data_IF_579810127962
#
_entry.id   IF_579810127962
#
_cell.length_a   1.000
_cell.length_b   1.000
_cell.length_c   1.000
_cell.angle_alpha   90.00
_cell.angle_beta   90.00
_cell.angle_gamma   90.00
#
_symmetry.space_group_name_H-M   'P 1'
#
loop_
_entity.id
_entity.type
_entity.pdbx_description
1 polymer ?
#
# COMPACT_ATOMS: atom_id res chain seq x y z
N UNK A 1 8.57 -7.43 6.91
CA UNK A 1 7.60 -6.54 6.51
C UNK A 1 8.28 -5.94 5.04
N UNK A 2 6.96 -6.03 3.88
CA UNK A 2 7.46 -5.04 2.70
C UNK A 2 6.21 -4.08 2.51
N UNK A 3 6.23 -2.69 2.17
CA UNK A 3 5.76 -1.56 2.26
C UNK A 3 5.93 -1.41 1.33
N UNK A 4 4.65 -0.56 0.31
CA UNK A 4 4.68 -0.15 -1.01
C UNK A 4 3.48 1.08 -0.92
N UNK A 5 3.51 2.25 -1.77
CA UNK A 5 2.76 2.76 -1.79
C UNK A 5 2.65 3.29 -3.53
N UNK A 6 1.48 3.54 -3.75
CA UNK A 6 1.17 4.12 -5.11
C UNK A 6 -0.48 5.82 -5.42
N UNK A 7 -0.21 6.38 -5.90
CA UNK A 7 -0.67 7.44 -5.93
C UNK A 7 -0.94 8.61 -7.31
N UNK A 8 -2.46 9.40 -7.32
CA UNK A 8 -2.48 10.49 -8.62
C UNK A 8 -1.25 11.61 -8.14
N UNK A 9 -0.64 11.51 -8.88
CA UNK A 9 0.66 12.45 -9.00
C UNK A 9 -0.13 14.65 -9.21
N UNK A 10 -1.12 13.92 -9.86
CA UNK A 10 -2.15 15.06 -9.83
C UNK A 10 -2.61 15.50 -8.97
N UNK A 11 -2.63 14.93 -7.50
CA UNK A 11 -3.42 15.35 -6.34
C UNK A 11 -3.19 16.29 -6.08
N UNK A 12 -4.04 17.38 -5.20
CA UNK A 12 -3.86 18.24 -4.43
C UNK A 12 -3.75 17.81 -2.94
N UNK A 13 -3.11 16.82 -2.06
CA UNK A 13 -3.01 16.12 -0.99
C UNK A 13 -3.33 17.17 0.73
N UNK A 14 -3.02 18.42 0.51
CA UNK A 14 -3.79 19.68 1.66
C UNK A 14 -4.91 19.60 1.81
N UNK A 15 -5.60 19.35 0.48
CA UNK A 15 -7.32 19.85 0.56
C UNK A 15 -7.98 18.60 1.54
N UNK A 16 -7.43 17.31 1.32
CA UNK A 16 -8.01 16.36 2.90
C UNK A 16 -7.55 16.67 3.94
N UNK A 17 -8.62 16.79 5.07
CA UNK A 17 -8.90 17.14 6.39
C UNK A 17 -9.64 16.14 7.05
N UNK A 18 -10.42 15.74 6.63
CA UNK A 18 -11.28 14.89 7.15
C UNK A 18 -11.52 13.67 6.35
N UNK A 19 -12.10 12.49 7.12
CA UNK A 19 -12.35 11.29 6.45
C UNK A 19 -13.45 10.31 7.01
N UNK A 20 -13.81 9.52 6.06
CA UNK A 20 -15.32 8.52 6.44
C UNK A 20 -14.98 7.04 6.14
N UNK A 21 -15.33 5.85 6.79
CA UNK A 21 -15.23 4.68 6.08
C UNK A 21 -16.14 4.71 4.94
N UNK A 22 -15.95 3.78 3.53
CA UNK A 22 -16.39 3.66 2.53
C UNK A 22 -17.42 2.56 3.02
N UNK A 23 -18.52 2.89 2.40
CA UNK A 23 -19.66 1.39 2.78
C UNK A 23 -19.22 0.09 1.93
N UNK A 24 -18.90 -0.73 3.01
CA UNK A 24 -18.38 -1.77 2.57
C UNK A 24 -20.15 -2.80 1.70
N UNK A 25 -19.41 -3.04 0.47
CA UNK A 25 -20.65 -4.33 0.29
C UNK A 25 -21.14 -5.68 0.72
N UNK A 26 -21.79 -5.86 1.23
CA UNK A 26 -22.17 -6.88 2.10
C UNK A 26 -21.57 -7.96 1.94
N UNK A 27 -21.06 -8.20 -0.01
CA UNK A 27 -20.42 -9.52 -0.07
C UNK A 27 -18.87 -9.64 -0.48
N UNK A 28 -18.46 -8.11 0.24
CA UNK A 28 -17.26 -8.18 -0.05
C UNK A 28 -16.46 -8.48 1.59
N UNK A 29 -17.81 -7.98 2.67
CA UNK A 29 -17.22 -8.23 4.11
C UNK A 29 -17.28 -9.81 4.31
N UNK A 30 -18.32 -10.56 3.73
CA UNK A 30 -17.76 -12.34 3.94
C UNK A 30 -16.88 -12.81 3.17
N UNK A 31 -16.20 -12.10 2.31
CA UNK A 31 -14.90 -12.91 1.61
C UNK A 31 -13.75 -12.35 2.15
N UNK A 32 -13.62 -11.76 3.35
CA UNK A 32 -12.11 -11.27 3.96
C UNK A 32 -11.46 -12.58 4.60
N UNK A 33 -10.95 -13.06 3.78
CA UNK A 33 -10.04 -14.24 4.36
C UNK A 33 -9.40 -14.34 5.36
N UNK A 34 -9.66 -13.24 6.01
CA UNK A 34 -9.00 -13.35 6.98
C UNK A 34 -9.69 -13.92 8.84
N UNK A 35 -10.44 -14.88 8.64
CA UNK A 35 -11.00 -15.92 9.21
C UNK A 35 -11.24 -15.12 10.77
N UNK A 36 -10.65 -13.74 10.87
CA UNK A 36 -11.91 -13.07 11.96
C UNK A 36 -11.73 -11.83 12.07
N UNK A 37 -12.88 -11.68 12.57
CA UNK A 37 -13.86 -10.21 12.65
C UNK A 37 -12.72 -9.60 13.48
N UNK A 38 -11.96 -9.85 14.34
CA UNK A 38 -10.94 -9.28 15.16
C UNK A 38 -10.46 -8.53 14.39
N UNK A 39 -9.63 -9.10 13.79
CA UNK A 39 -8.54 -8.34 12.84
C UNK A 39 -8.74 -7.68 12.21
N UNK A 40 -10.11 -7.34 11.35
CA UNK A 40 -10.51 -5.90 10.27
C UNK A 40 -11.29 -4.77 11.49
N UNK A 41 -11.59 -5.33 12.54
CA UNK A 41 -11.60 -4.22 13.50
C UNK A 41 -10.08 -3.44 14.51
N UNK A 42 -9.48 -4.49 14.51
CA UNK A 42 -8.34 -4.43 14.74
C UNK A 42 -7.58 -2.98 13.76
N UNK A 43 -7.45 -3.41 12.53
CA UNK A 43 -7.16 -2.76 11.64
C UNK A 43 -7.64 -1.22 11.34
N UNK A 44 -9.38 -1.03 11.47
CA UNK A 44 -10.09 -0.30 11.70
C UNK A 44 -9.69 0.79 12.98
N UNK A 45 -8.99 0.45 13.69
CA UNK A 45 -8.99 0.92 15.10
C UNK A 45 -7.61 1.81 14.60
N UNK A 46 -6.71 1.08 14.21
CA UNK A 46 -5.19 1.13 14.11
C UNK A 46 -5.42 2.71 12.97
N UNK A 47 -5.95 2.40 11.72
CA UNK A 47 -6.43 3.16 10.72
C UNK A 47 -6.79 5.01 11.44
N UNK A 48 -7.82 4.44 12.12
CA UNK A 48 -8.33 5.82 12.59
C UNK A 48 -7.53 6.45 14.03
N UNK A 49 -7.03 5.70 14.88
CA UNK A 49 -6.09 6.18 15.73
C UNK A 49 -5.06 6.90 15.03
N UNK A 50 -4.16 6.42 13.73
CA UNK A 50 -3.09 6.87 13.08
C UNK A 50 -3.67 8.32 12.38
N UNK A 51 -4.63 8.26 11.70
CA UNK A 51 -5.37 9.52 11.17
C UNK A 51 -5.24 10.45 12.39
N UNK A 52 -6.03 10.19 13.32
CA UNK A 52 -6.29 11.69 14.50
C UNK A 52 -5.12 11.60 14.79
N UNK A 53 -4.67 10.96 15.25
CA UNK A 53 -2.76 11.37 15.97
C UNK A 53 -2.37 12.42 14.76
N UNK A 54 -2.39 12.69 13.06
CA UNK A 54 -1.90 12.73 12.09
C UNK A 54 -2.70 14.27 11.85
N UNK A 55 -3.63 14.48 12.53
CA UNK A 55 -4.13 15.65 12.32
C UNK A 55 -5.67 15.83 11.52
N UNK A 56 -6.45 14.44 11.22
CA UNK A 56 -6.74 14.40 10.41
C UNK A 56 -8.50 14.01 10.78
N UNK A 57 -9.35 14.98 10.72
CA UNK A 57 -11.11 14.84 11.52
C UNK A 57 -11.70 13.45 10.97
N UNK A 58 -12.33 13.05 11.64
CA UNK A 58 -13.38 11.78 11.57
C UNK A 58 -14.53 12.15 11.29
N UNK A 59 -14.68 12.34 10.36
CA UNK A 59 -16.29 12.62 9.98
C UNK A 59 -17.42 11.71 10.61
N UNK A 60 -18.41 12.40 11.33
CA UNK A 60 -19.69 11.44 12.11
C UNK A 60 -21.04 12.20 11.49
N UNK A 61 -21.04 13.64 10.64
CA UNK A 61 -22.70 14.24 10.47
C UNK A 61 -22.10 15.01 9.27
N UNK A 62 -21.10 15.18 9.12
CA UNK A 62 -20.69 15.93 7.53
C UNK A 62 -19.92 15.22 6.64
N UNK A 63 -20.46 15.50 4.94
CA UNK A 63 -19.58 14.27 4.14
C UNK A 63 -17.67 14.65 4.53
N UNK A 64 -17.51 13.63 4.70
CA UNK A 64 -16.01 13.23 4.27
C UNK A 64 -15.00 14.17 3.42
N UNK A 65 -13.96 14.94 3.40
CA UNK A 65 -13.19 15.05 2.29
C UNK A 65 -12.47 13.69 1.28
N UNK A 66 -12.74 12.77 2.37
CA UNK A 66 -12.58 11.35 1.50
C UNK A 66 -12.66 10.09 2.29
N UNK A 67 -12.71 8.74 1.51
CA UNK A 67 -13.22 7.66 1.86
C UNK A 67 -11.85 6.75 2.39
N UNK A 68 -12.34 6.19 3.48
CA UNK A 68 -11.30 4.76 3.49
C UNK A 68 -11.92 3.15 3.04
N UNK A 69 -10.89 2.73 1.99
CA UNK A 69 -11.58 1.01 1.79
C UNK A 69 -9.90 0.05 2.49
N UNK A 70 -10.44 -0.53 2.84
CA UNK A 70 -9.10 -1.92 3.30
C UNK A 70 -9.54 -3.29 2.70
N UNK A 71 -8.54 -3.51 2.10
CA UNK A 71 -8.67 -4.63 1.53
C UNK A 71 -7.42 -5.81 2.26
N UNK A 72 -8.10 -7.00 2.25
CA UNK A 72 -7.05 -8.45 2.96
C UNK A 72 -7.27 -9.47 2.47
N UNK A 73 -6.20 -9.66 2.11
CA UNK A 73 -5.42 -11.16 1.73
C UNK A 73 -4.73 -12.07 2.68
N UNK A 74 -4.80 -12.90 1.96
CA UNK A 74 -4.19 -14.17 2.88
C UNK A 74 -3.37 -14.98 2.44
N UNK A 75 -2.30 -15.16 1.26
CA UNK A 75 -2.01 -16.59 1.01
C UNK A 75 -1.70 -17.18 1.50
N UNK A 76 -0.89 -18.80 1.31
CA UNK A 76 -0.23 -19.70 1.85
C UNK A 76 1.07 -19.52 0.74
N UNK A 77 1.98 -19.74 1.26
CA UNK A 77 3.45 -19.47 1.18
C UNK A 77 4.51 -20.56 1.31
N UNK A 78 5.00 -21.50 0.12
CA UNK A 78 6.10 -22.58 0.49
C UNK A 78 7.22 -21.91 0.36
N UNK A 79 8.18 -21.81 1.13
CA UNK A 79 9.59 -21.54 1.30
C UNK A 79 10.80 -22.81 1.27
N UNK A 80 11.42 -22.74 0.11
CA UNK A 80 12.38 -24.23 0.35
C UNK A 80 13.63 -23.73 0.35
N UNK A 81 13.92 -24.21 1.57
CA UNK A 81 15.44 -23.97 1.95
C UNK A 81 16.43 -25.16 1.42
N UNK A 82 17.32 -25.20 0.59
CA UNK A 82 18.23 -25.97 0.68
C UNK A 82 19.85 -25.70 1.32
N UNK A 83 20.24 -26.63 2.20
CA UNK A 83 21.48 -26.10 2.77
C UNK A 83 21.89 -27.58 2.67
N UNK A 84 23.44 -26.68 1.95
CA UNK A 84 24.47 -27.47 1.62
C UNK A 84 25.00 -27.52 3.52
N UNK A 85 24.87 -28.30 3.92
CA UNK A 85 26.23 -29.03 4.91
C UNK A 85 27.44 -29.56 5.04
N UNK A 86 27.98 -28.57 4.39
CA UNK A 86 29.50 -28.40 3.99
C UNK A 86 30.25 -28.26 5.09
N UNK A 87 30.49 -29.14 6.02
CA UNK A 87 31.62 -29.02 6.86
C UNK A 87 33.33 -28.45 6.77
N UNK A 88 33.59 -28.08 6.29
CA UNK A 88 35.04 -27.57 6.10
C UNK A 88 36.19 -28.72 7.00
N UNK A 89 35.81 -30.19 6.71
CA UNK A 89 37.55 -31.01 7.14
C UNK A 89 37.00 -32.68 6.45
N UNK A 90 36.05 -32.60 6.56
CA UNK A 90 36.15 -34.46 6.10
C UNK A 90 35.77 -34.50 4.43
N UNK A 91 37.04 -34.68 3.92
CA UNK A 91 37.10 -34.96 2.46
C UNK A 91 36.77 -36.87 2.21
N UNK A 92 35.50 -37.30 2.24
CA UNK A 92 34.97 -37.99 2.25
C UNK A 92 34.12 -38.19 1.06
N UNK A 93 34.61 -38.76 -0.29
CA UNK A 93 34.28 -38.88 -1.44
C UNK A 93 32.75 -39.50 -1.25
N UNK A 94 31.44 -39.27 -1.66
CA UNK A 94 30.05 -39.83 -2.17
C UNK A 94 29.17 -40.05 -1.15
N UNK A 95 28.69 -38.64 -0.53
CA UNK A 95 27.35 -38.81 -0.28
C UNK A 95 27.02 -36.69 0.03
N UNK A 96 26.73 -36.14 -0.95
CA UNK A 96 26.44 -35.01 -0.41
C UNK A 96 24.76 -35.04 -0.18
N UNK A 97 24.11 -35.03 1.27
CA UNK A 97 23.00 -34.89 1.19
C UNK A 97 22.45 -33.63 1.12
N UNK A 98 21.89 -33.61 0.36
CA UNK A 98 21.26 -32.02 0.35
C UNK A 98 19.34 -32.19 1.35
N UNK A 99 19.96 -32.04 2.38
CA UNK A 99 18.50 -31.45 2.69
C UNK A 99 17.77 -30.36 2.75
N UNK A 100 16.68 -30.88 1.87
CA UNK A 100 15.31 -29.73 1.34
C UNK A 100 14.59 -29.78 2.55
N UNK A 101 14.37 -28.58 3.02
CA UNK A 101 13.68 -28.15 4.15
C UNK A 101 12.69 -27.44 3.36
N UNK A 102 11.45 -27.62 3.29
CA UNK A 102 9.78 -27.07 2.89
C UNK A 102 9.41 -26.64 4.13
N UNK A 103 9.09 -25.22 4.35
CA UNK A 103 7.99 -24.84 4.96
C UNK A 103 6.53 -23.75 4.71
N UNK A 104 6.24 -24.28 5.02
CA UNK A 104 4.62 -23.67 4.66
C UNK A 104 4.70 -22.69 5.86
N UNK A 105 3.87 -21.13 4.97
CA UNK A 105 3.36 -19.98 6.00
C UNK A 105 2.56 -19.41 5.18
N UNK A 106 1.65 -18.65 6.13
CA UNK A 106 0.84 -17.36 5.30
C UNK A 106 1.21 -16.69 5.58
N UNK A 107 1.21 -16.07 4.12
CA UNK A 107 1.52 -14.16 4.44
C UNK A 107 0.23 -13.80 3.85
N UNK A 108 0.39 -12.23 4.88
CA UNK A 108 -1.17 -11.51 4.95
C UNK A 108 -0.49 -10.17 3.81
N UNK A 109 -1.38 -9.26 3.63
CA UNK A 109 -1.50 -8.20 2.59
C UNK A 109 -2.60 -7.81 2.71
N UNK A 110 -2.47 -6.24 3.74
CA UNK A 110 -3.43 -5.37 3.55
C UNK A 110 -3.07 -3.92 2.91
N UNK A 111 -4.22 -3.95 2.17
CA UNK A 111 -4.24 -2.60 1.25
C UNK A 111 -5.20 -1.52 1.83
N UNK A 112 -4.39 -0.46 1.70
CA UNK A 112 -5.25 0.89 2.29
C UNK A 112 -5.51 1.70 0.90
N UNK A 113 -6.96 1.88 0.72
CA UNK A 113 -7.11 3.18 -0.31
C UNK A 113 -8.15 4.22 0.25
N UNK A 114 -7.63 5.37 -0.45
CA UNK A 114 -8.11 6.44 -0.22
C UNK A 114 -8.98 7.10 -1.14
N UNK A 115 -10.32 7.34 -1.52
CA UNK A 115 -10.97 7.68 -2.46
C UNK A 115 -11.27 8.74 -1.69
N UNK A 116 -11.88 9.65 -2.66
CA UNK A 116 -12.10 11.57 -2.65
C UNK A 116 -13.98 11.23 -3.12
N UNK A 117 -14.33 11.56 -1.61
CA UNK A 117 -15.59 11.51 -1.41
C UNK A 117 -16.98 12.39 -2.13
N UNK A 118 -16.07 13.15 -2.79
CA UNK A 118 -17.20 13.58 -4.41
C UNK A 118 -17.14 12.33 -5.28
N UNK A 119 -15.97 12.35 -5.59
CA UNK A 119 -16.10 11.69 -6.64
C UNK A 119 -15.68 10.13 -6.91
N UNK A 120 -15.17 9.42 -5.76
CA UNK A 120 -15.18 7.94 -5.40
C UNK A 120 -13.80 7.88 -6.37
N UNK A 121 -13.27 8.41 -6.32
CA UNK A 121 -11.92 8.35 -7.55
C UNK A 121 -10.94 8.00 -6.48
N UNK A 122 -9.98 6.53 -6.67
CA UNK A 122 -8.91 6.55 -5.75
C UNK A 122 -7.40 7.54 -6.13
N UNK A 123 -7.19 8.19 -4.89
CA UNK A 123 -6.00 8.89 -5.16
C UNK A 123 -5.03 8.55 -4.18
N UNK A 124 -4.94 7.62 -3.47
CA UNK A 124 -3.88 6.77 -2.82
C UNK A 124 -3.89 5.68 -2.49
N UNK A 125 -2.92 4.94 -2.27
CA UNK A 125 -3.22 3.40 -1.89
C UNK A 125 -1.85 3.37 -1.58
N UNK A 126 -2.04 2.46 0.06
CA UNK A 126 -0.98 2.27 0.87
C UNK A 126 -0.89 0.31 0.43
N UNK A 127 0.44 -0.40 0.41
CA UNK A 127 0.32 -1.70 0.70
C UNK A 127 0.96 -1.84 1.81
N UNK A 128 0.88 -3.11 2.41
CA UNK A 128 1.98 -3.79 3.04
C UNK A 128 1.61 -5.35 3.46
N UNK A 129 2.81 -6.08 3.35
CA UNK A 129 2.53 -7.40 3.09
C UNK A 129 3.57 -7.92 4.13
N UNK A 130 3.42 -9.11 4.85
CA UNK A 130 4.03 -10.17 6.05
C UNK A 130 3.85 -10.78 6.03
N UNK A 131 4.26 -12.00 6.88
CA UNK A 131 4.27 -13.38 7.15
C UNK A 131 3.13 -13.40 8.28
N UNK A 132 2.62 -13.71 8.33
CA UNK A 132 1.43 -14.35 9.86
C UNK A 132 2.10 -15.27 10.61
N UNK A 133 1.88 -14.20 12.01
CA UNK A 133 1.70 -15.75 13.09
C UNK A 133 0.77 -15.52 14.15
N UNK A 134 -0.02 -17.14 13.87
CA UNK A 134 -1.46 -17.61 14.16
C UNK A 134 -1.00 -17.46 15.87
N UNK A 135 0.05 -17.62 16.06
CA UNK A 135 0.03 -17.97 17.88
C UNK A 135 0.42 -16.79 18.65
N UNK A 136 0.18 -15.69 17.84
CA UNK A 136 0.21 -14.22 18.89
C UNK A 136 -1.18 -14.53 20.00
N UNK A 137 -0.75 -13.84 20.75
CA UNK A 137 -1.57 -13.45 22.00
C UNK A 137 -2.67 -12.23 21.21
N UNK A 138 -3.75 -11.66 21.90
CA UNK A 138 -4.53 -10.76 21.53
C UNK A 138 -4.22 -9.49 21.43
N UNK A 139 -3.45 -9.44 22.49
CA UNK A 139 -2.71 -7.98 22.83
C UNK A 139 -1.41 -8.35 21.70
N UNK A 140 -0.50 -8.74 21.71
CA UNK A 140 0.30 -8.90 20.82
C UNK A 140 -0.03 -8.84 19.02
N UNK A 141 -1.10 -9.33 18.69
CA UNK A 141 -1.89 -9.15 17.28
C UNK A 141 -2.38 -7.70 17.25
N UNK A 142 -2.99 -7.22 18.65
CA UNK A 142 -3.18 -5.35 18.16
C UNK A 142 -1.89 -4.55 18.21
N UNK A 143 -1.05 -4.65 18.77
CA UNK A 143 0.64 -4.05 18.49
C UNK A 143 0.82 -4.50 17.36
N UNK A 144 0.74 -5.89 17.13
CA UNK A 144 1.71 -5.92 15.06
C UNK A 144 0.56 -5.31 14.29
N UNK A 145 -0.72 -5.13 14.51
CA UNK A 145 -1.76 -4.60 13.38
C UNK A 145 -1.38 -3.15 13.45
N UNK A 146 -1.40 -2.52 15.04
CA UNK A 146 -0.63 -0.74 14.61
C UNK A 146 0.25 -0.44 14.17
N UNK A 147 1.74 -1.14 14.60
CA UNK A 147 2.40 -1.23 13.53
C UNK A 147 2.61 -1.29 12.18
N UNK A 148 1.85 -2.22 11.68
CA UNK A 148 1.85 -2.71 10.51
C UNK A 148 0.98 -1.20 9.32
N UNK A 149 -0.08 -0.92 10.43
CA UNK A 149 -0.70 -0.09 9.65
C UNK A 149 0.01 1.14 9.88
N UNK A 150 0.61 1.94 10.63
CA UNK A 150 1.68 2.61 11.28
C UNK A 150 2.79 2.82 9.33
N UNK A 151 3.61 1.89 9.82
CA UNK A 151 4.57 1.61 8.52
C UNK A 151 3.69 2.31 7.05
N UNK A 152 2.87 1.33 6.73
CA UNK A 152 1.86 1.82 5.24
C UNK A 152 1.35 3.29 5.92
N UNK A 153 1.24 3.68 6.34
CA UNK A 153 0.24 5.17 6.43
C UNK A 153 1.78 6.27 6.82
N UNK A 154 2.41 5.82 7.13
CA UNK A 154 3.65 7.11 7.08
C UNK A 154 3.85 7.47 5.77
N UNK A 155 3.63 7.14 5.00
CA UNK A 155 4.08 6.77 3.46
C UNK A 155 2.83 8.32 2.75
N UNK A 156 1.75 8.85 3.84
CA UNK A 156 1.05 9.33 3.31
C UNK A 156 0.89 10.88 4.38
N UNK A 157 0.54 12.09 3.91
CA UNK A 157 0.97 12.15 2.44
C UNK A 157 2.39 11.63 1.72
N UNK A 158 2.32 11.52 0.32
CA UNK A 158 3.76 11.25 -0.71
C UNK A 158 4.00 12.53 -0.31
N UNK A 159 5.48 12.54 -0.36
CA UNK A 159 6.54 13.82 -0.36
C UNK A 159 6.29 14.03 -2.30
N UNK A 160 5.46 14.76 -2.61
CA UNK A 160 5.38 14.92 -4.34
C UNK A 160 6.70 16.03 -4.05
N UNK A 161 8.36 15.29 -5.19
CA UNK A 161 9.07 16.49 -5.48
C UNK A 161 8.61 17.66 -6.14
N UNK A 162 8.13 18.68 -5.83
CA UNK A 162 7.72 19.73 -6.45
C UNK A 162 8.58 19.99 -7.74
N UNK A 163 7.86 18.85 -9.09
CA UNK A 163 8.54 19.30 -10.37
C UNK A 163 7.51 20.78 -10.76
N UNK A 164 7.57 21.52 -10.71
CA UNK A 164 7.38 22.79 -10.90
C UNK A 164 8.82 23.44 -11.64
N UNK A 165 8.91 22.62 -12.94
CA UNK A 165 9.34 23.40 -13.57
C UNK A 165 8.81 22.66 -15.05
N UNK A 166 8.05 23.40 -15.33
CA UNK A 166 7.64 23.51 -17.04
C UNK A 166 8.83 24.16 -17.53
N UNK A 167 9.46 23.10 -18.66
CA UNK A 167 10.16 23.75 -19.65
C UNK A 167 9.92 24.97 -19.97
N UNK A 168 10.05 26.00 -19.54
CA UNK A 168 9.95 27.41 -20.64
C UNK A 168 10.55 26.92 -21.66
N UNK A 169 10.00 27.25 -22.68
CA UNK A 169 9.98 27.68 -24.39
C UNK A 169 10.81 26.74 -24.95
N UNK A 170 9.55 25.50 -25.79
CA UNK A 170 9.18 25.30 -27.28
C UNK A 170 8.80 26.54 -28.16
N UNK A 171 9.40 27.62 -28.01
CA UNK A 171 9.34 28.41 -29.05
C UNK A 171 9.53 27.61 -30.78
N UNK A 172 8.52 27.45 -31.15
CA UNK A 172 8.05 27.05 -32.73
C UNK A 172 9.08 27.78 -33.19
N UNK A 173 10.14 27.36 -34.02
CA UNK A 173 10.23 28.84 -35.51
C UNK A 173 9.09 28.95 -36.45
N UNK A 174 8.28 29.85 -36.40
CA UNK A 174 7.48 30.47 -37.32
C UNK A 174 8.09 30.23 -38.92
N UNK A 175 8.01 29.40 -39.54
CA UNK A 175 8.77 29.27 -41.29
C UNK A 175 8.18 30.82 -41.76
N UNK A 176 8.54 31.64 -41.99
CA UNK A 176 8.25 32.84 -42.93
C UNK A 176 7.92 32.12 -44.28
N UNK A 177 7.25 32.08 -44.65
CA UNK A 177 6.52 32.04 -45.77
C UNK A 177 7.35 33.74 -46.75
N UNK A 178 8.03 33.58 -47.74
CA UNK A 178 8.30 34.53 -48.58
C UNK A 178 7.10 34.78 -49.16
N UNK A 179 6.95 36.28 -49.83
CA UNK A 179 5.99 36.81 -50.86
C UNK A 179 6.55 36.52 -51.67
N UNK A 180 5.39 35.61 -52.68
CA UNK A 180 5.27 35.13 -54.36
C UNK A 180 4.93 36.45 -55.08
N UNK A 181 6.14 37.07 -56.17
CA UNK A 181 6.22 38.45 -56.86
C UNK A 181 5.07 38.18 -57.86
N UNK A 182 4.28 39.31 -58.26
CA UNK A 182 3.29 38.97 -59.67
C UNK A 182 4.61 39.24 -60.65
N UNK A 183 4.06 38.12 -61.72
CA UNK A 183 4.61 37.66 -62.80
C UNK A 183 3.35 38.92 -63.78
N UNK A 184 3.94 39.24 -64.64
CA UNK A 184 3.57 40.44 -65.70
C UNK A 184 3.30 39.48 -66.98
#
# INVERSE_FOLDING_TARGET
>A
MRVGQDYDYQTDFLRYKSFGWAAVPQEKAAASSWGSPFVAKRIHAAVESFLIQNGYAKSSAEKPDFLIDIHLTVKKMIEVDQSVDGWPGHRHFGDSAFETVITEYDEGTVVIDFLDAGSQKLFWRGTGTRRIDHSSSPQKSTDTMNRWVSEILKQYPPKVKNSRQAPAGCTTPQKRVAPVAPQI
#
